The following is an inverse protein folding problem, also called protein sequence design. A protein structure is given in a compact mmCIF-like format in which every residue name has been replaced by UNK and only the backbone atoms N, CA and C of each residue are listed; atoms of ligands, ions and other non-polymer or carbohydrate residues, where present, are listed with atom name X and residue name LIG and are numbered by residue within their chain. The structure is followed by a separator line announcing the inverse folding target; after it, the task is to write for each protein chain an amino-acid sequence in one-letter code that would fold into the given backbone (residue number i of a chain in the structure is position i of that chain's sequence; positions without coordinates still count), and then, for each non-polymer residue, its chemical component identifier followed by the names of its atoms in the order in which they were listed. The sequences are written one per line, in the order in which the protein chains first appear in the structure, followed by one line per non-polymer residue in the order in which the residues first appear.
data_IF_459803793021
#
_entry.id   IF_459803793021
#
_cell.length_a   1.000
_cell.length_b   1.000
_cell.length_c   1.000
_cell.angle_alpha   90.00
_cell.angle_beta   90.00
_cell.angle_gamma   90.00
#
_symmetry.space_group_name_H-M   'P 1'
#
loop_
_entity.id
_entity.type
_entity.pdbx_description
1 polymer ?
#
# COMPACT_ATOMS: atom_id res chain seq x y z
N UNK A 1 -3.48 12.44 10.25
CA UNK A 1 -1.76 12.59 10.52
C UNK A 1 -1.12 13.13 9.44
N UNK A 2 0.16 13.77 9.76
CA UNK A 2 1.63 14.45 8.74
C UNK A 2 2.47 13.54 8.37
N UNK A 3 3.05 12.98 7.19
CA UNK A 3 4.22 12.38 7.18
C UNK A 3 5.17 12.52 7.68
N UNK A 4 6.22 11.68 8.33
CA UNK A 4 7.26 12.47 8.88
C UNK A 4 8.44 13.03 8.12
N UNK A 5 8.59 12.46 6.72
CA UNK A 5 9.54 12.55 5.98
C UNK A 5 9.36 13.93 5.00
N UNK A 6 8.16 13.60 4.27
CA UNK A 6 7.73 14.63 3.26
C UNK A 6 6.44 15.61 4.05
N UNK A 7 5.78 15.44 4.91
CA UNK A 7 4.41 16.03 5.64
C UNK A 7 3.81 15.89 4.75
N UNK A 8 3.53 14.87 4.03
CA UNK A 8 2.30 14.76 2.80
C UNK A 8 0.92 14.20 3.81
N UNK A 9 -0.42 14.48 3.66
CA UNK A 9 -1.17 13.92 4.62
C UNK A 9 -1.43 12.39 4.39
N UNK A 10 -1.08 11.67 5.78
CA UNK A 10 -1.15 10.28 5.89
C UNK A 10 -2.70 9.75 5.96
N UNK A 11 -3.53 8.92 5.22
CA UNK A 11 -4.81 8.26 5.97
C UNK A 11 -4.24 7.25 6.55
N UNK A 12 -4.07 7.45 8.37
CA UNK A 12 -3.82 6.35 8.95
C UNK A 12 -5.29 5.63 9.47
N UNK A 13 -6.40 6.58 9.79
CA UNK A 13 -7.66 5.43 9.74
C UNK A 13 -7.76 4.55 9.06
N UNK A 14 -8.27 3.46 8.97
CA UNK A 14 -8.77 2.21 7.96
C UNK A 14 -7.96 2.14 6.84
N UNK A 15 -6.50 2.55 6.81
CA UNK A 15 -5.84 2.29 5.73
C UNK A 15 -4.80 1.19 6.87
N UNK A 16 -4.63 0.09 5.71
CA UNK A 16 -3.80 -0.90 6.29
C UNK A 16 -1.80 -0.42 6.67
N UNK A 17 -1.68 0.17 5.60
CA UNK A 17 -0.01 0.52 5.17
C UNK A 17 -0.56 2.47 4.33
N UNK A 18 0.60 2.64 4.67
CA UNK A 18 0.65 3.85 3.80
C UNK A 18 2.61 3.57 3.57
N UNK A 19 2.94 4.71 3.00
CA UNK A 19 4.13 5.24 1.78
C UNK A 19 4.13 6.74 1.58
N UNK A 20 4.90 7.24 2.07
CA UNK A 20 5.42 8.66 1.86
C UNK A 20 6.62 7.64 0.33
N UNK A 21 6.58 8.56 -0.56
CA UNK A 21 7.01 8.51 -2.20
C UNK A 21 8.02 9.86 -2.75
N UNK A 22 8.63 9.86 -2.65
CA UNK A 22 9.40 10.70 -3.92
C UNK A 22 9.85 10.37 -4.72
N UNK A 23 8.89 11.56 -5.75
CA UNK A 23 8.90 11.20 -7.31
C UNK A 23 10.50 11.19 -8.01
N UNK A 24 10.23 10.39 -8.42
CA UNK A 24 11.81 10.09 -9.63
C UNK A 24 11.93 10.95 -10.90
N UNK A 25 13.07 11.68 -11.14
CA UNK A 25 13.07 12.43 -12.33
C UNK A 25 11.97 11.26 -13.55
N UNK A 26 11.51 12.75 -14.40
CA UNK A 26 10.59 12.18 -15.37
C UNK A 26 10.98 11.58 -16.40
N UNK A 27 10.19 10.15 -16.90
CA UNK A 27 10.60 8.96 -17.96
C UNK A 27 9.77 8.97 -19.17
N UNK A 28 9.86 9.02 -20.04
CA UNK A 28 8.92 8.75 -21.17
C UNK A 28 8.00 7.92 -20.86
N UNK A 29 8.14 6.65 -19.55
CA UNK A 29 7.01 6.34 -19.43
C UNK A 29 5.85 7.19 -18.78
N UNK A 30 6.19 8.13 -18.00
CA UNK A 30 5.28 9.12 -17.40
C UNK A 30 4.98 10.23 -18.15
N UNK A 31 5.53 10.95 -19.45
CA UNK A 31 4.67 11.21 -20.41
C UNK A 31 3.97 10.94 -21.24
N UNK A 32 4.33 9.84 -21.36
CA UNK A 32 3.41 8.85 -22.32
C UNK A 32 2.12 8.39 -21.94
N UNK A 33 1.63 8.23 -20.49
CA UNK A 33 1.26 6.89 -19.95
C UNK A 33 0.95 7.42 -18.44
N UNK A 34 1.93 8.74 -18.20
CA UNK A 34 1.75 8.92 -16.91
C UNK A 34 1.89 7.67 -15.65
N UNK A 35 2.78 7.06 -15.91
CA UNK A 35 3.06 6.12 -15.69
C UNK A 35 4.81 6.99 -14.42
N UNK A 36 4.08 7.07 -12.86
CA UNK A 36 4.94 7.82 -12.17
C UNK A 36 5.96 6.41 -11.18
N UNK A 37 7.06 6.93 -11.12
CA UNK A 37 8.04 5.83 -10.29
C UNK A 37 8.64 7.14 -8.66
N UNK A 38 8.31 6.05 -8.30
CA UNK A 38 8.32 6.79 -6.63
C UNK A 38 9.64 6.09 -5.68
N UNK A 39 10.89 6.82 -5.22
CA UNK A 39 11.60 6.62 -4.08
C UNK A 39 10.56 6.68 -2.67
N UNK A 40 10.69 5.18 -1.96
CA UNK A 40 9.96 4.99 -1.13
C UNK A 40 10.62 5.71 0.25
N UNK A 41 10.53 6.82 1.01
CA UNK A 41 11.22 7.15 1.85
C UNK A 41 10.82 7.45 3.00
N UNK A 42 9.70 6.91 3.23
CA UNK A 42 9.36 6.01 4.71
C UNK A 42 7.90 5.43 4.96
N UNK A 43 7.77 4.41 5.54
CA UNK A 43 6.72 3.33 5.65
C UNK A 43 6.23 3.08 6.65
N UNK A 44 4.55 2.40 6.69
CA UNK A 44 4.36 1.92 7.97
C UNK A 44 2.90 1.09 7.74
N UNK A 45 3.04 -0.34 8.48
CA UNK A 45 2.06 -0.65 8.30
C UNK A 45 1.02 -0.82 9.62
N UNK A 46 -0.33 -1.43 10.10
CA UNK A 46 -0.89 -1.16 11.29
C UNK A 46 -0.03 -2.87 11.70
N UNK A 47 0.42 -3.06 12.90
CA UNK A 47 1.08 -3.88 13.65
C UNK A 47 0.01 -5.09 13.96
N UNK A 48 -1.24 -5.00 14.03
CA UNK A 48 -1.85 -6.48 14.02
C UNK A 48 -2.00 -7.30 12.83
N UNK A 49 -1.84 -6.33 11.70
CA UNK A 49 -1.47 -7.29 10.50
C UNK A 49 -0.02 -7.44 9.55
N UNK A 50 0.61 -6.87 10.18
CA UNK A 50 2.03 -6.64 9.13
C UNK A 50 3.06 -7.06 10.72
N UNK A 51 3.40 -8.27 10.94
CA UNK A 51 4.43 -8.33 11.85
C UNK A 51 6.09 -9.04 11.34
N UNK A 52 6.79 -8.55 11.91
CA UNK A 52 8.16 -9.21 11.38
C UNK A 52 8.39 -9.08 10.32
N UNK A 53 7.80 -7.88 9.51
CA UNK A 53 8.35 -7.53 7.85
C UNK A 53 7.63 -8.66 7.14
N UNK A 54 6.36 -9.26 7.20
CA UNK A 54 5.36 -10.29 7.34
C UNK A 54 4.02 -9.75 7.25
N UNK A 55 2.90 -9.82 6.03
CA UNK A 55 1.81 -9.77 6.32
C UNK A 55 1.16 -11.29 6.91
N UNK A 56 0.03 -10.53 7.85
CA UNK A 56 -0.77 -11.71 8.43
C UNK A 56 -2.34 -11.72 8.24
N UNK A 57 -2.73 -12.59 7.21
CA UNK A 57 -3.84 -12.64 6.38
C UNK A 57 -4.61 -13.75 6.89
N UNK A 58 -5.00 -13.66 8.17
CA UNK A 58 -5.59 -14.84 8.75
C UNK A 58 -6.87 -14.31 9.74
N UNK A 59 -7.58 -13.26 9.45
CA UNK A 59 -8.55 -12.86 9.85
C UNK A 59 -9.33 -11.86 8.59
N UNK A 60 -10.56 -12.10 8.47
CA UNK A 60 -11.58 -11.37 7.23
C UNK A 60 -11.49 -10.01 7.49
N UNK A 61 -11.49 -9.55 8.73
CA UNK A 61 -11.97 -7.89 8.98
C UNK A 61 -10.64 -7.16 8.44
N UNK A 62 -9.05 -7.94 8.58
CA UNK A 62 -8.24 -6.83 8.12
C UNK A 62 -7.14 -7.17 6.80
N UNK A 63 -8.07 -6.76 5.69
CA UNK A 63 -7.88 -7.61 4.38
C UNK A 63 -7.81 -6.46 3.22
N UNK A 64 -6.95 -6.47 2.07
CA UNK A 64 -6.76 -4.99 1.65
C UNK A 64 -7.38 -5.53 0.31
N UNK A 65 -8.25 -4.74 0.05
CA UNK A 65 -9.27 -4.64 -1.41
C UNK A 65 -8.17 -4.62 -2.46
N UNK A 66 -8.98 -5.47 -3.54
CA UNK A 66 -8.77 -5.55 -5.03
C UNK A 66 -9.74 -5.06 -5.79
N UNK A 67 -9.47 -4.22 -6.54
CA UNK A 67 -10.49 -3.63 -7.11
C UNK A 67 -10.84 -4.76 -8.69
N UNK A 68 -12.02 -4.83 -8.67
CA UNK A 68 -12.29 -6.01 -10.53
C UNK A 68 -13.02 -5.12 -11.22
N UNK A 69 -13.30 -3.59 -11.00
CA UNK A 69 -14.13 -3.08 -11.91
C UNK A 69 -15.58 -2.91 -11.73
N UNK A 70 -16.21 -1.77 -12.55
CA UNK A 70 -17.76 -0.93 -11.97
C UNK A 70 -18.11 -1.24 -10.42
N UNK A 71 -17.39 -0.55 -9.37
CA UNK A 71 -17.54 -0.77 -7.78
C UNK A 71 -17.61 -2.16 -7.36
N UNK A 72 -16.64 -3.35 -8.30
CA UNK A 72 -16.77 -4.64 -7.27
C UNK A 72 -15.02 -4.74 -7.02
N UNK A 73 -15.04 -4.96 -5.67
CA UNK A 73 -13.82 -5.92 -5.17
C UNK A 73 -13.91 -7.36 -4.69
N UNK A 74 -12.50 -8.21 -4.36
CA UNK A 74 -12.18 -9.03 -3.86
C UNK A 74 -11.21 -8.60 -2.42
N UNK A 75 -11.29 -9.08 -1.56
CA UNK A 75 -10.23 -9.11 -0.15
C UNK A 75 -9.59 -9.95 -0.80
N UNK A 76 -7.77 -9.85 0.08
CA UNK A 76 -7.21 -11.18 -0.03
C UNK A 76 -7.51 -12.33 0.43
N UNK A 77 -7.46 -13.23 -0.39
CA UNK A 77 -7.88 -14.76 0.28
C UNK A 77 -6.60 -15.59 1.02
N UNK A 78 -7.13 -16.26 1.64
CA UNK A 78 -6.43 -17.36 2.69
C UNK A 78 -4.44 -17.03 2.27
N UNK A 79 -3.93 -17.15 3.12
CA UNK A 79 -2.13 -17.31 3.29
C UNK A 79 -1.92 -18.50 2.98
N UNK A 80 -1.19 -19.21 1.95
CA UNK A 80 -0.76 -20.38 1.27
C UNK A 80 0.78 -20.37 1.69
N UNK A 81 1.55 -21.52 1.89
CA UNK A 81 3.02 -21.37 1.92
C UNK A 81 3.48 -22.22 1.37
N UNK A 82 4.33 -22.31 0.06
CA UNK A 82 4.99 -23.41 -0.45
C UNK A 82 5.53 -24.52 0.52
N UNK A 83 5.58 -25.47 -0.07
CA UNK A 83 6.80 -26.49 0.91
C UNK A 83 7.86 -26.57 0.18
#
# INVERSE_FOLDING_TARGET
VRGPVLGLPLVEEKCLAWMECRLLPATSAQEKYDTLFGEVVSAAADARVFVEGRWQFDDDKLNTLHHLGAGTFVISGKRVTAG
#
